data_IF_921396033839
#
_entry.id   IF_921396033839
#
_cell.length_a   1.000
_cell.length_b   1.000
_cell.length_c   1.000
_cell.angle_alpha   90.00
_cell.angle_beta   90.00
_cell.angle_gamma   90.00
#
_symmetry.space_group_name_H-M   'P 1'
#
loop_
_entity.id
_entity.type
_entity.pdbx_description
1 polymer ?
#
# COMPACT_ATOMS: atom_id res chain seq x y z
N UNK A 1 -24.18 -47.41 -18.59
CA UNK A 1 -22.73 -47.28 -18.01
C UNK A 1 -22.34 -45.35 -17.91
N UNK A 2 -22.57 -44.79 -17.18
CA UNK A 2 -22.38 -43.19 -17.05
C UNK A 2 -20.57 -43.47 -16.65
N UNK A 3 -19.54 -42.42 -16.70
CA UNK A 3 -18.20 -42.16 -15.76
C UNK A 3 -17.18 -42.89 -16.76
N UNK A 4 -16.92 -41.94 -17.49
CA UNK A 4 -15.33 -41.38 -17.95
C UNK A 4 -15.16 -40.47 -18.82
N UNK A 5 -14.95 -39.05 -18.15
CA UNK A 5 -14.18 -38.28 -18.59
C UNK A 5 -14.20 -36.62 -17.87
N UNK A 6 -13.79 -36.94 -16.58
CA UNK A 6 -13.62 -35.64 -15.91
C UNK A 6 -12.07 -36.03 -15.43
N UNK A 7 -11.26 -36.21 -15.56
CA UNK A 7 -9.86 -36.36 -15.42
C UNK A 7 -8.95 -36.12 -16.18
N UNK A 8 -8.59 -34.37 -15.98
CA UNK A 8 -7.66 -33.68 -16.72
C UNK A 8 -7.19 -32.46 -16.34
N UNK A 9 -7.74 -32.38 -15.08
CA UNK A 9 -7.42 -31.07 -13.38
C UNK A 9 -6.69 -31.64 -12.48
N UNK A 10 -6.41 -32.93 -12.31
CA UNK A 10 -5.97 -32.84 -11.28
C UNK A 10 -4.49 -33.61 -11.11
N UNK A 11 -3.69 -32.86 -11.73
CA UNK A 11 -1.97 -33.17 -12.13
C UNK A 11 -0.90 -32.13 -11.79
N UNK A 12 -1.12 -31.69 -10.32
CA UNK A 12 -0.69 -31.10 -9.73
C UNK A 12 -0.33 -31.69 -7.93
N UNK A 13 -0.64 -32.58 -7.92
CA UNK A 13 -0.78 -33.83 -6.45
C UNK A 13 0.12 -34.99 -6.67
N UNK A 14 0.59 -34.98 -7.43
CA UNK A 14 1.75 -35.85 -6.89
C UNK A 14 3.34 -35.75 -8.27
N UNK A 15 4.22 -35.75 -7.49
CA UNK A 15 5.51 -35.45 -7.67
C UNK A 15 5.96 -34.16 -6.97
N UNK A 16 6.82 -34.40 -5.98
CA UNK A 16 8.04 -33.77 -5.18
C UNK A 16 9.25 -33.37 -6.35
N UNK A 17 8.63 -32.36 -7.30
CA UNK A 17 9.58 -31.14 -7.72
C UNK A 17 8.89 -30.38 -6.65
N UNK A 18 9.65 -29.80 -5.98
CA UNK A 18 9.98 -28.75 -5.34
C UNK A 18 9.75 -27.75 -6.12
N UNK A 19 8.72 -27.19 -6.59
CA UNK A 19 8.30 -26.08 -7.01
C UNK A 19 8.67 -24.73 -6.17
N UNK A 20 10.42 -24.08 -5.92
CA UNK A 20 10.69 -23.28 -5.46
C UNK A 20 9.58 -22.07 -4.85
N UNK A 21 9.58 -22.20 -4.07
CA UNK A 21 8.35 -20.74 -3.68
C UNK A 21 8.24 -19.81 -4.63
N UNK A 22 7.58 -19.28 -5.31
CA UNK A 22 7.25 -18.32 -6.26
C UNK A 22 6.42 -17.34 -5.76
N UNK A 23 6.65 -15.94 -5.35
CA UNK A 23 5.60 -14.99 -5.25
C UNK A 23 4.75 -15.16 -6.37
N UNK A 24 3.22 -14.09 -6.69
CA UNK A 24 3.00 -14.28 -8.01
C UNK A 24 3.42 -13.02 -8.22
N UNK A 25 2.73 -13.36 -9.62
CA UNK A 25 3.63 -12.11 -11.00
C UNK A 25 3.68 -10.78 -10.51
N UNK A 26 2.40 -10.58 -10.31
CA UNK A 26 1.87 -9.05 -9.58
C UNK A 26 2.56 -8.57 -8.26
N UNK A 27 3.49 -9.41 -7.48
CA UNK A 27 3.90 -8.30 -6.73
C UNK A 27 5.70 -8.47 -7.24
N UNK A 28 6.07 -9.07 -8.21
CA UNK A 28 7.40 -8.81 -8.81
C UNK A 28 7.79 -7.23 -9.63
N UNK A 29 8.71 -6.93 -9.05
CA UNK A 29 8.93 -5.52 -9.54
C UNK A 29 9.71 -4.82 -8.14
N UNK A 30 9.86 -3.43 -8.70
CA UNK A 30 10.50 -2.59 -7.95
C UNK A 30 9.27 -1.93 -6.58
N UNK A 31 9.73 -1.42 -5.34
CA UNK A 31 8.96 -1.16 -4.57
C UNK A 31 9.42 -0.40 -3.61
N UNK A 32 8.94 0.91 -3.18
CA UNK A 32 9.45 1.95 -2.08
C UNK A 32 8.79 1.67 -0.70
N UNK A 33 9.08 1.85 0.25
CA UNK A 33 8.80 1.74 1.74
C UNK A 33 9.35 2.71 2.39
N UNK A 34 8.83 3.45 3.62
CA UNK A 34 9.39 3.78 4.65
C UNK A 34 9.33 2.87 5.93
N UNK A 35 10.52 2.30 6.22
CA UNK A 35 10.08 1.29 7.64
C UNK A 35 10.87 2.29 8.61
N UNK A 36 10.46 2.57 9.80
CA UNK A 36 11.07 3.32 11.21
C UNK A 36 11.59 4.53 10.11
N UNK A 37 11.44 5.50 9.37
CA UNK A 37 11.87 6.59 9.19
C UNK A 37 13.03 6.58 7.87
N UNK A 38 13.55 5.14 7.88
CA UNK A 38 14.23 4.93 6.81
C UNK A 38 13.93 4.65 5.37
N UNK A 39 13.83 5.47 4.30
CA UNK A 39 13.54 4.58 3.05
C UNK A 39 14.05 4.00 2.64
N UNK A 40 12.91 2.52 1.98
CA UNK A 40 13.19 1.32 1.46
C UNK A 40 12.93 1.46 -0.08
N UNK A 41 14.48 0.84 -0.62
CA UNK A 41 13.73 0.41 -1.93
C UNK A 41 13.85 -1.45 -1.90
N UNK A 42 12.71 -2.08 -2.47
CA UNK A 42 12.55 -3.52 -2.35
C UNK A 42 12.47 -3.87 -3.67
N UNK A 43 13.37 -4.87 -4.27
CA UNK A 43 12.77 -5.34 -4.92
C UNK A 43 12.42 -6.92 -5.11
N UNK A 44 11.13 -7.49 -5.70
CA UNK A 44 10.24 -8.58 -5.35
C UNK A 44 10.67 -9.36 -6.80
N UNK A 45 11.14 -10.38 -7.29
CA UNK A 45 11.74 -10.75 -8.18
C UNK A 45 11.32 -12.54 -7.69
N UNK A 46 10.59 -13.84 -8.28
CA UNK A 46 10.50 -14.73 -8.67
C UNK A 46 10.15 -15.32 -6.62
N UNK A 47 11.50 -16.06 -6.31
CA UNK A 47 11.62 -16.60 -4.67
C UNK A 47 12.06 -15.63 -4.29
N UNK A 48 12.90 -14.33 -4.59
CA UNK A 48 13.55 -13.20 -3.72
C UNK A 48 12.97 -12.03 -3.67
N UNK A 49 13.00 -11.66 -2.01
CA UNK A 49 12.80 -10.02 -1.77
C UNK A 49 13.70 -9.70 -1.30
N UNK A 50 14.69 -8.63 -1.81
CA UNK A 50 15.65 -7.78 -1.61
C UNK A 50 15.21 -6.67 -1.04
N UNK A 51 16.16 -6.40 0.04
CA UNK A 51 16.33 -4.94 0.51
C UNK A 51 17.31 -4.27 0.43
N UNK A 52 17.07 -2.61 0.07
CA UNK A 52 18.56 -2.18 -0.06
C UNK A 52 18.29 -0.56 0.35
N UNK A 53 18.21 -0.41 1.72
CA UNK A 53 18.91 0.50 2.62
C UNK A 53 19.83 1.36 1.99
N UNK A 54 19.51 3.01 1.71
CA UNK A 54 20.41 3.94 1.56
C UNK A 54 21.22 4.09 0.45
N UNK A 55 21.78 5.24 0.25
CA UNK A 55 22.37 5.28 -1.00
C UNK A 55 24.03 4.55 -1.32
N UNK A 56 23.91 4.14 -2.42
CA UNK A 56 25.00 2.91 -3.32
C UNK A 56 25.89 2.87 -1.83
N UNK A 57 26.02 1.08 -2.04
CA UNK A 57 26.98 0.59 -1.79
C UNK A 57 26.61 -0.07 -0.30
N UNK A 58 25.63 -0.46 0.52
CA UNK A 58 25.05 -1.30 1.33
C UNK A 58 25.27 -2.78 1.05
N UNK A 59 25.77 -3.66 1.35
CA UNK A 59 25.27 -4.91 1.01
C UNK A 59 23.87 -4.93 1.32
N UNK A 60 23.07 -5.73 0.43
CA UNK A 60 22.01 -5.99 0.21
C UNK A 60 21.24 -6.93 1.07
N UNK A 61 20.58 -6.76 2.54
CA UNK A 61 20.15 -8.06 2.82
C UNK A 61 19.09 -8.86 1.44
N UNK A 62 18.36 -9.49 1.74
CA UNK A 62 17.76 -10.24 1.06
C UNK A 62 17.17 -11.30 1.89
N UNK A 63 15.49 -12.04 1.39
CA UNK A 63 15.27 -13.00 1.81
C UNK A 63 14.56 -13.97 0.50
N UNK A 64 14.72 -15.44 1.03
CA UNK A 64 14.07 -16.16 0.17
C UNK A 64 12.98 -17.12 0.61
N UNK A 65 11.49 -17.11 -0.55
CA UNK A 65 10.93 -18.06 -0.13
C UNK A 65 10.47 -19.17 0.40
N UNK A 66 9.81 -19.70 1.24
CA UNK A 66 10.16 -21.08 1.81
C UNK A 66 8.51 -21.56 1.01
N UNK A 67 7.55 -20.87 1.54
CA UNK A 67 6.01 -21.12 1.53
C UNK A 67 5.50 -20.11 1.16
N UNK A 68 3.90 -20.45 0.65
CA UNK A 68 3.33 -19.12 0.89
C UNK A 68 1.23 -19.70 1.05
N UNK A 69 1.11 -18.83 1.88
CA UNK A 69 -0.85 -19.20 2.44
C UNK A 69 -1.06 -18.36 1.74
N UNK A 70 -2.62 -18.52 0.76
CA UNK A 70 -3.07 -17.28 0.17
C UNK A 70 -4.69 -17.54 1.06
N UNK A 71 -4.16 -16.36 1.85
CA UNK A 71 -5.73 -15.93 2.62
C UNK A 71 -6.99 -16.34 2.19
N UNK A 72 -8.03 -16.75 2.65
CA UNK A 72 -9.37 -16.73 1.85
C UNK A 72 -10.34 -15.26 2.22
N UNK A 73 -10.66 -14.82 1.10
CA UNK A 73 -11.59 -13.22 0.61
C UNK A 73 -12.53 -13.40 2.41
N UNK A 74 -11.78 -12.53 2.92
CA UNK A 74 -12.63 -11.85 3.99
C UNK A 74 -14.10 -10.89 3.45
N UNK A 75 -15.39 -11.63 3.83
CA UNK A 75 -16.53 -10.88 3.96
C UNK A 75 -16.05 -9.39 4.62
N UNK A 76 -16.47 -8.42 4.22
CA UNK A 76 -16.33 -6.84 4.42
C UNK A 76 -14.78 -6.32 4.64
N UNK A 77 -14.00 -6.99 3.75
CA UNK A 77 -12.35 -6.29 3.65
C UNK A 77 -12.81 -5.50 2.08
N UNK A 78 -13.44 -4.80 2.01
CA UNK A 78 -13.99 -3.71 0.88
C UNK A 78 -12.97 -4.11 -0.75
N UNK A 79 -13.46 -4.54 -1.80
CA UNK A 79 -12.92 -3.74 -2.97
C UNK A 79 -11.10 -4.03 -3.59
N UNK A 80 -10.45 -4.84 -2.89
CA UNK A 80 -9.45 -5.46 -3.36
C UNK A 80 -9.34 -6.24 -4.28
N UNK A 81 -8.46 -5.93 -5.73
CA UNK A 81 -8.29 -6.81 -6.77
C UNK A 81 -7.50 -7.78 -6.83
N UNK A 82 -6.78 -8.47 -5.49
CA UNK A 82 -6.01 -9.20 -5.62
C UNK A 82 -6.24 -10.21 -3.67
N UNK A 83 -5.39 -10.67 -3.99
CA UNK A 83 -5.14 -11.84 -2.46
C UNK A 83 -4.40 -11.58 -1.29
N UNK A 84 -4.74 -11.56 -0.09
CA UNK A 84 -3.86 -11.54 1.21
C UNK A 84 -3.23 -12.57 1.17
N UNK A 85 -1.86 -12.95 1.71
CA UNK A 85 -0.98 -13.56 1.86
C UNK A 85 -0.27 -13.84 2.99
N UNK A 86 0.03 -14.97 3.01
CA UNK A 86 1.00 -14.81 4.48
C UNK A 86 2.29 -15.31 3.55
N UNK A 87 3.71 -15.60 3.35
CA UNK A 87 4.86 -15.97 3.23
C UNK A 87 5.70 -15.92 4.14
N UNK A 88 6.09 -17.27 4.39
CA UNK A 88 7.76 -17.95 5.11
C UNK A 88 8.89 -17.46 4.53
N UNK A 89 9.96 -17.06 4.82
CA UNK A 89 11.02 -16.46 4.18
C UNK A 89 12.14 -16.93 5.34
N UNK A 90 13.09 -17.06 4.60
CA UNK A 90 14.26 -17.31 5.11
C UNK A 90 15.18 -15.58 5.22
N UNK A 91 15.70 -14.92 5.87
CA UNK A 91 16.28 -13.88 5.40
C UNK A 91 17.77 -14.43 5.86
N UNK A 92 18.45 -13.29 5.25
CA UNK A 92 20.63 -13.84 4.45
C UNK A 92 20.79 -12.34 4.71
N UNK A 93 22.02 -12.00 5.39
CA UNK A 93 22.76 -11.03 4.86
C UNK A 93 22.65 -10.23 6.00
N UNK A 94 22.12 -10.52 7.00
CA UNK A 94 21.50 -9.70 8.47
C UNK A 94 22.52 -8.63 9.04
N UNK A 95 23.20 -7.54 8.63
CA UNK A 95 24.29 -7.14 9.09
C UNK A 95 24.41 -6.66 11.05
N UNK A 96 23.40 -6.48 11.58
CA UNK A 96 23.31 -6.59 12.94
C UNK A 96 22.52 -8.34 13.62
N UNK A 97 23.07 -9.44 13.20
CA UNK A 97 22.63 -10.50 13.69
C UNK A 97 24.03 -11.65 13.14
N UNK A 98 25.10 -11.06 12.96
CA UNK A 98 26.43 -11.82 13.18
C UNK A 98 26.54 -12.56 14.05
N UNK A 99 25.71 -12.49 15.41
CA UNK A 99 26.08 -13.10 17.06
C UNK A 99 24.58 -13.95 16.93
N UNK A 100 24.14 -14.25 16.07
CA UNK A 100 22.78 -15.47 16.30
C UNK A 100 23.35 -17.00 15.94
N UNK A 101 23.16 -17.54 17.03
CA UNK A 101 23.15 -18.78 16.55
C UNK A 101 22.43 -19.78 16.10
N UNK A 102 21.69 -19.09 14.69
CA UNK A 102 20.28 -19.71 14.22
C UNK A 102 20.11 -19.30 12.63
N UNK A 103 18.86 -20.12 12.46
CA UNK A 103 18.34 -19.54 10.60
C UNK A 103 17.30 -18.55 11.15
N UNK A 104 17.23 -17.72 10.14
CA UNK A 104 16.38 -16.45 10.75
C UNK A 104 15.25 -16.56 9.57
N UNK A 105 13.96 -16.84 10.32
CA UNK A 105 13.16 -17.25 9.42
C UNK A 105 12.04 -16.13 9.41
N UNK A 106 11.68 -15.39 8.64
CA UNK A 106 10.13 -14.46 8.64
C UNK A 106 8.88 -14.41 8.46
N UNK A 107 8.26 -14.68 8.58
CA UNK A 107 6.63 -14.74 8.40
C UNK A 107 6.22 -13.31 8.14
N UNK A 108 6.04 -12.82 6.48
CA UNK A 108 5.13 -11.59 5.70
C UNK A 108 3.77 -11.55 5.36
N UNK A 109 3.24 -10.75 6.13
CA UNK A 109 2.11 -10.87 5.71
C UNK A 109 1.80 -9.67 4.79
N UNK A 110 1.31 -9.87 4.28
CA UNK A 110 1.06 -9.10 2.89
C UNK A 110 -0.80 -8.75 2.39
N UNK A 111 -0.85 -7.79 2.55
CA UNK A 111 -2.12 -7.03 2.62
C UNK A 111 -2.39 -6.33 0.84
N UNK A 112 -3.18 -7.12 -0.04
CA UNK A 112 -3.08 -6.48 -1.29
C UNK A 112 -4.11 -5.32 -1.33
N UNK A 113 -3.76 -4.22 -1.78
CA UNK A 113 -4.38 -2.92 -1.87
C UNK A 113 -4.94 -2.84 -3.21
N UNK A 114 -3.61 -2.79 -4.01
CA UNK A 114 -4.15 -2.43 -5.49
C UNK A 114 -2.59 -3.35 -6.13
N UNK A 115 -2.37 -3.13 -7.79
CA UNK A 115 -1.94 -3.56 -8.49
C UNK A 115 -0.11 -2.47 -8.31
N UNK A 116 -0.62 -1.65 -7.56
CA UNK A 116 0.21 -0.39 -7.06
C UNK A 116 1.01 -0.17 -5.44
N UNK A 117 -0.31 -0.79 -5.00
CA UNK A 117 0.10 -0.67 -3.20
C UNK A 117 -0.28 -2.04 -2.73
N UNK A 118 0.32 -2.39 -1.88
CA UNK A 118 0.35 -3.65 -0.61
C UNK A 118 0.73 -2.88 0.21
N UNK A 119 0.37 -3.47 1.98
CA UNK A 119 0.30 -3.32 2.86
C UNK A 119 1.35 -4.91 3.19
N UNK A 120 2.32 -4.67 4.32
CA UNK A 120 2.95 -5.60 4.68
C UNK A 120 3.34 -5.80 6.25
N UNK A 121 3.57 -6.65 7.12
CA UNK A 121 3.99 -6.95 8.21
C UNK A 121 4.82 -8.06 8.10
N UNK A 122 6.17 -7.40 9.14
CA UNK A 122 7.40 -8.84 9.22
C UNK A 122 7.67 -9.29 10.65
N UNK A 123 7.21 -10.48 11.13
CA UNK A 123 7.53 -11.47 12.36
C UNK A 123 8.67 -11.88 12.17
N UNK A 124 9.88 -11.64 12.85
CA UNK A 124 11.08 -12.37 12.65
C UNK A 124 11.05 -13.14 13.50
N UNK A 125 11.48 -14.57 13.57
CA UNK A 125 11.56 -15.97 13.92
C UNK A 125 12.74 -16.86 13.48
N UNK A 126 13.93 -16.68 15.06
CA UNK A 126 15.04 -17.25 14.72
C UNK A 126 14.75 -19.05 15.44
N UNK A 127 15.41 -19.94 14.30
CA UNK A 127 15.02 -21.44 14.49
C UNK A 127 16.35 -21.71 14.79
N UNK A 128 16.41 -22.90 15.60
CA UNK A 128 17.57 -23.65 15.77
C UNK A 128 18.00 -25.22 14.77
N UNK A 129 18.85 -25.50 14.76
CA UNK A 129 19.10 -26.74 14.26
C UNK A 129 18.10 -28.09 14.41
N UNK A 130 17.78 -28.82 13.68
CA UNK A 130 16.92 -29.63 13.92
C UNK A 130 15.51 -29.41 14.27
N UNK A 131 14.85 -28.13 14.35
CA UNK A 131 13.81 -27.83 14.24
C UNK A 131 13.06 -27.56 13.44
N UNK A 132 12.09 -28.04 13.64
CA UNK A 132 11.04 -28.53 12.51
C UNK A 132 10.47 -27.23 11.97
N UNK A 133 11.02 -26.47 10.80
CA UNK A 133 9.94 -25.08 10.33
C UNK A 133 9.01 -25.58 9.30
N UNK A 134 7.77 -24.58 9.77
CA UNK A 134 6.37 -24.95 8.70
C UNK A 134 5.50 -23.46 9.15
N UNK A 135 5.13 -23.10 7.70
CA UNK A 135 4.15 -21.54 8.18
C UNK A 135 3.33 -22.34 8.93
N UNK A 136 2.58 -23.49 9.40
CA UNK A 136 1.23 -23.64 9.68
C UNK A 136 2.08 -23.48 11.27
N UNK A 137 3.42 -23.49 12.20
CA UNK A 137 3.48 -23.30 13.24
C UNK A 137 3.98 -22.20 13.62
N UNK A 138 4.85 -21.76 12.88
CA UNK A 138 5.53 -20.55 13.55
C UNK A 138 5.02 -19.38 12.75
N UNK A 139 4.34 -19.47 11.59
CA UNK A 139 3.32 -18.33 11.21
C UNK A 139 2.21 -17.88 12.16
N UNK A 140 2.17 -16.93 13.02
CA UNK A 140 0.51 -16.39 13.48
C UNK A 140 -0.66 -16.53 12.84
N UNK A 141 -0.38 -15.52 11.86
CA UNK A 141 -1.43 -15.35 10.80
C UNK A 141 -1.75 -16.70 9.90
N UNK A 142 -1.09 -17.60 9.67
CA UNK A 142 -1.84 -18.93 9.34
C UNK A 142 -1.94 -20.09 10.47
N UNK A 143 -1.29 -20.00 11.79
CA UNK A 143 -1.62 -20.96 12.87
C UNK A 143 -3.21 -20.54 13.53
N UNK A 144 -3.61 -19.33 13.10
CA UNK A 144 -5.02 -18.83 13.98
C UNK A 144 -5.88 -18.90 12.69
N UNK A 145 -5.80 -18.88 11.18
CA UNK A 145 -6.61 -19.35 10.39
C UNK A 145 -6.90 -20.62 10.24
N UNK A 146 -6.23 -21.56 10.45
CA UNK A 146 -6.43 -22.54 10.99
C UNK A 146 -7.41 -23.37 12.44
N UNK A 147 -7.53 -22.21 13.06
CA UNK A 147 -8.50 -22.28 14.23
C UNK A 147 -9.67 -21.60 14.05
N UNK A 148 -10.06 -20.97 12.62
CA UNK A 148 -11.17 -20.26 12.58
C UNK A 148 -10.98 -18.70 12.25
N UNK A 149 -9.59 -18.06 13.42
CA UNK A 149 -9.55 -16.70 13.88
C UNK A 149 -8.70 -16.52 12.81
N UNK A 150 -9.04 -15.55 11.91
CA UNK A 150 -8.65 -14.97 10.78
C UNK A 150 -8.22 -13.84 11.47
N UNK A 151 -6.82 -13.66 11.82
CA UNK A 151 -6.62 -12.68 12.31
C UNK A 151 -5.07 -12.27 11.33
N UNK A 152 -5.18 -11.29 10.30
CA UNK A 152 -4.40 -10.74 9.41
C UNK A 152 -4.02 -9.35 10.31
N UNK A 153 -3.20 -8.63 9.60
CA UNK A 153 -2.63 -7.10 10.55
C UNK A 153 -3.70 -6.21 9.74
N UNK A 154 -4.33 -5.44 10.73
CA UNK A 154 -5.01 -4.16 10.36
C UNK A 154 -3.67 -3.06 9.62
N UNK A 155 -4.51 -2.20 9.30
CA UNK A 155 -3.49 -1.17 8.40
C UNK A 155 -2.75 -0.31 9.26
N UNK A 156 -3.11 -0.70 11.00
CA UNK A 156 -2.12 -0.24 11.74
C UNK A 156 -0.80 -0.76 12.15
N UNK A 157 -0.97 -2.00 11.54
CA UNK A 157 -0.05 -3.24 12.08
C UNK A 157 0.87 -3.37 11.50
N UNK A 158 0.46 -2.31 9.97
CA UNK A 158 1.81 -3.00 8.39
C UNK A 158 2.05 -1.31 8.15
N UNK A 159 3.42 -1.79 7.27
CA UNK A 159 4.16 -0.64 6.45
C UNK A 159 3.17 -0.80 5.02
N UNK A 160 3.42 0.69 4.44
CA UNK A 160 2.82 0.86 3.41
C UNK A 160 3.76 0.31 2.40
N UNK A 161 3.61 -0.10 1.06
CA UNK A 161 4.75 -0.40 0.00
C UNK A 161 4.34 0.07 -0.69
N UNK A 162 4.94 0.77 -1.94
CA UNK A 162 4.30 1.54 -3.24
C UNK A 162 5.03 1.10 -4.62
N UNK A 163 4.53 1.13 -5.74
CA UNK A 163 5.47 0.12 -6.65
C UNK A 163 5.87 1.22 -7.22
N UNK A 164 7.64 1.09 -7.37
CA UNK A 164 7.93 2.28 -8.13
C UNK A 164 7.89 2.72 -9.69
N UNK A 165 7.77 1.67 -10.33
CA UNK A 165 6.68 2.05 -11.72
C UNK A 165 5.53 1.65 -11.66
N UNK A 166 4.46 2.70 -11.57
CA UNK A 166 3.24 2.37 -11.21
C UNK A 166 2.61 2.17 -12.36
N UNK A 167 1.54 0.85 -12.72
CA UNK A 167 0.90 0.84 -13.51
C UNK A 167 -0.24 1.98 -13.34
N UNK A 168 -0.69 2.30 -14.42
CA UNK A 168 -1.75 3.46 -14.85
C UNK A 168 -3.06 3.38 -13.76
N UNK A 169 -3.46 3.78 -13.33
CA UNK A 169 -5.01 3.77 -12.71
C UNK A 169 -5.84 5.28 -13.11
N UNK A 170 -7.01 4.95 -12.62
CA UNK A 170 -7.74 6.04 -13.19
C UNK A 170 -7.82 6.59 -11.61
N UNK A 171 -7.73 8.02 -11.52
CA UNK A 171 -8.39 8.87 -10.54
C UNK A 171 -9.51 9.15 -10.30
N UNK A 172 -10.64 9.23 -11.18
CA UNK A 172 -11.85 9.35 -11.27
C UNK A 172 -12.33 8.15 -10.54
N UNK A 173 -12.05 6.92 -10.24
CA UNK A 173 -12.63 6.05 -9.24
C UNK A 173 -12.16 6.16 -8.10
N UNK A 174 -11.13 7.05 -7.50
CA UNK A 174 -11.38 7.46 -6.27
C UNK A 174 -11.95 8.46 -5.94
N UNK A 175 -11.78 9.35 -6.36
CA UNK A 175 -12.41 10.80 -6.40
C UNK A 175 -13.73 11.17 -7.30
N UNK A 176 -14.55 11.48 -7.00
CA UNK A 176 -15.75 11.60 -7.58
C UNK A 176 -15.24 12.77 -8.70
N UNK A 177 -15.52 12.46 -10.10
CA UNK A 177 -14.90 13.57 -11.02
C UNK A 177 -15.62 15.11 -10.79
N UNK A 178 -14.65 16.42 -10.61
CA UNK A 178 -15.24 17.69 -10.12
C UNK A 178 -14.06 18.20 -10.04
N UNK A 179 -14.03 19.37 -9.82
CA UNK A 179 -13.02 20.74 -9.59
C UNK A 179 -13.48 20.87 -8.14
N UNK A 180 -12.58 20.96 -7.02
CA UNK A 180 -12.57 20.88 -5.56
C UNK A 180 -11.68 22.46 -5.22
N UNK A 181 -12.08 22.71 -4.20
CA UNK A 181 -11.49 24.08 -3.16
C UNK A 181 -10.86 23.34 -2.43
N UNK A 182 -9.80 23.24 -1.73
CA UNK A 182 -8.87 22.65 -1.03
C UNK A 182 -8.53 24.37 0.12
N UNK A 183 -9.08 23.72 1.08
CA UNK A 183 -8.12 23.87 2.81
C UNK A 183 -6.94 23.59 3.51
N UNK A 184 -5.94 23.70 3.20
CA UNK A 184 -4.60 23.17 4.28
C UNK A 184 -4.32 23.93 5.63
N UNK A 185 -4.44 22.80 6.25
CA UNK A 185 -4.15 23.32 7.90
C UNK A 185 -2.83 23.48 8.54
N UNK A 186 -1.50 22.89 7.44
CA UNK A 186 -0.39 23.35 7.76
C UNK A 186 0.15 24.65 7.31
N UNK A 187 1.28 24.91 7.80
CA UNK A 187 1.75 26.23 7.71
C UNK A 187 2.21 26.94 6.73
N UNK A 188 3.18 26.05 5.86
CA UNK A 188 3.83 26.23 4.60
C UNK A 188 2.24 26.32 3.48
N UNK A 189 1.49 25.27 3.15
CA UNK A 189 0.70 25.26 2.15
C UNK A 189 -0.56 26.57 2.59
N UNK A 190 -0.47 26.62 3.89
CA UNK A 190 -1.71 28.09 4.40
C UNK A 190 -0.98 29.34 3.90
N UNK A 191 0.29 29.28 3.61
CA UNK A 191 0.25 30.63 2.97
C UNK A 191 0.43 30.49 1.84
N UNK A 192 0.91 29.55 0.86
CA UNK A 192 0.49 29.49 -0.70
C UNK A 192 -1.32 29.74 -0.72
N UNK A 193 -1.75 28.50 -0.38
CA UNK A 193 -3.32 28.94 -0.18
C UNK A 193 -4.02 30.16 0.26
N UNK A 194 -3.05 31.06 0.78
CA UNK A 194 -4.00 32.40 1.79
C UNK A 194 -4.69 33.73 1.04
N UNK A 195 -4.56 33.59 -0.08
CA UNK A 195 -4.45 34.92 -1.17
C UNK A 195 -4.97 34.01 -2.39
N UNK A 196 -5.21 32.97 -2.76
CA UNK A 196 -5.96 32.29 -3.65
C UNK A 196 -6.53 30.52 -3.28
N UNK A 197 -7.89 30.65 -4.07
CA UNK A 197 -8.44 29.05 -3.70
C UNK A 197 -7.41 28.24 -4.20
N UNK A 198 -6.51 26.79 -3.39
CA UNK A 198 -6.31 25.97 -4.32
C UNK A 198 -7.12 25.07 -4.51
N UNK A 199 -7.26 24.48 -6.21
CA UNK A 199 -7.97 24.15 -6.58
C UNK A 199 -7.20 22.28 -6.95
N UNK A 200 -8.21 21.32 -6.29
CA UNK A 200 -7.97 20.20 -6.59
C UNK A 200 -8.78 19.71 -8.06
N UNK A 201 -8.51 19.17 -8.94
CA UNK A 201 -8.95 18.85 -10.22
C UNK A 201 -8.88 17.08 -10.82
N UNK A 202 -9.84 16.85 -10.78
CA UNK A 202 -10.02 14.85 -10.73
C UNK A 202 -11.10 15.25 -11.72
N UNK A 203 -10.07 15.47 -13.00
CA UNK A 203 -11.52 15.60 -14.33
C UNK A 203 -10.31 14.88 -15.30
N UNK A 204 -10.89 13.85 -15.60
CA UNK A 204 -10.60 12.95 -16.54
C UNK A 204 -10.73 13.22 -17.87
N UNK A 205 -9.63 13.56 -18.67
CA UNK A 205 -9.78 14.14 -20.09
C UNK A 205 -9.44 12.64 -20.91
N UNK A 206 -9.56 12.83 -22.13
CA UNK A 206 -8.91 11.81 -23.34
C UNK A 206 -7.82 10.87 -23.12
N UNK A 207 -7.08 12.13 -22.78
CA UNK A 207 -5.48 11.61 -22.37
C UNK A 207 -5.38 11.25 -21.09
N UNK A 208 -5.62 11.59 -20.43
CA UNK A 208 -5.36 11.07 -18.82
C UNK A 208 -6.10 11.23 -17.46
N UNK A 209 -6.05 10.73 -17.24
CA UNK A 209 -7.35 10.58 -15.64
C UNK A 209 -6.16 11.17 -14.26
N UNK A 210 -5.59 12.10 -14.11
CA UNK A 210 -4.68 12.20 -12.90
C UNK A 210 -5.54 13.37 -11.99
N UNK A 211 -5.15 13.38 -10.59
CA UNK A 211 -5.39 14.56 -9.88
C UNK A 211 -4.71 15.34 -10.37
N UNK A 212 -4.73 16.41 -10.22
CA UNK A 212 -4.47 18.10 -10.24
C UNK A 212 -4.37 19.24 -9.64
N UNK A 213 -3.40 19.33 -8.85
CA UNK A 213 -3.63 20.80 -8.06
C UNK A 213 -3.07 22.27 -8.38
N UNK A 214 -3.71 23.08 -8.57
CA UNK A 214 -3.27 24.02 -8.89
C UNK A 214 -3.50 25.20 -8.11
N UNK A 215 -2.69 25.91 -7.28
CA UNK A 215 -2.47 26.78 -6.59
C UNK A 215 -1.65 28.14 -6.86
N UNK A 216 -2.08 29.34 -6.45
CA UNK A 216 -1.10 30.67 -6.90
C UNK A 216 0.17 30.79 -5.65
N UNK A 217 1.89 30.53 -6.43
CA UNK A 217 2.94 30.71 -5.78
C UNK A 217 2.96 32.51 -5.23
N UNK A 218 3.66 32.85 -4.29
CA UNK A 218 3.91 34.06 -3.99
C UNK A 218 4.23 35.29 -5.04
N UNK A 219 4.81 34.46 -6.50
CA UNK A 219 5.15 35.31 -7.34
C UNK A 219 4.19 35.68 -8.41
N UNK A 220 3.16 35.21 -7.85
CA UNK A 220 2.01 35.76 -9.01
C UNK A 220 2.10 34.48 -10.07
N UNK A 221 2.79 33.51 -9.82
CA UNK A 221 2.79 32.42 -10.96
C UNK A 221 1.87 31.54 -10.90
N UNK A 222 0.91 30.86 -11.35
CA UNK A 222 0.21 29.48 -11.04
C UNK A 222 0.85 28.43 -11.12
N UNK A 223 1.25 27.76 -9.70
CA UNK A 223 2.06 26.30 -10.11
C UNK A 223 1.12 25.33 -9.92
N UNK A 224 1.23 24.10 -10.65
CA UNK A 224 0.69 23.18 -11.16
C UNK A 224 0.90 21.57 -10.37
N UNK A 225 0.71 20.55 -9.16
CA UNK A 225 1.09 19.51 -9.21
C UNK A 225 0.63 18.65 -9.91
N UNK A 226 0.63 17.47 -10.16
CA UNK A 226 0.13 16.49 -10.87
C UNK A 226 0.57 14.86 -9.78
N UNK A 227 -0.77 14.41 -9.41
CA UNK A 227 -0.33 12.79 -8.73
C UNK A 227 -1.01 12.03 -9.89
N UNK A 228 -0.12 11.01 -10.15
CA UNK A 228 -1.02 9.43 -10.30
C UNK A 228 -1.57 8.98 -9.10
N UNK A 229 -2.49 8.21 -9.32
CA UNK A 229 -3.61 7.85 -8.43
C UNK A 229 -2.98 6.09 -8.50
N UNK A 230 -2.63 5.32 -7.62
CA UNK A 230 -2.32 4.04 -7.10
C UNK A 230 -3.06 3.13 -6.71
N UNK A 231 -4.48 3.29 -5.98
CA UNK A 231 -5.24 2.24 -5.75
C UNK A 231 -6.09 3.24 -4.21
N UNK A 232 -7.37 2.57 -4.33
CA UNK A 232 -8.42 2.91 -2.86
C UNK A 232 -8.72 1.75 -2.53
N UNK A 233 -8.98 1.79 -1.08
CA UNK A 233 -9.13 0.68 -0.09
C UNK A 233 -10.22 1.13 0.80
N UNK A 234 -10.52 0.51 1.61
CA UNK A 234 -11.51 0.74 2.62
C UNK A 234 -10.56 -0.68 3.74
N UNK A 235 -10.50 0.50 5.00
CA UNK A 235 -10.20 -0.69 6.49
C UNK A 235 -11.05 0.05 7.90
N UNK A 236 -11.10 -0.77 8.76
CA UNK A 236 -11.56 -0.34 9.53
C UNK A 236 -10.67 -0.19 10.58
N UNK A 237 -10.60 0.82 11.43
CA UNK A 237 -9.81 1.43 12.56
C UNK A 237 -10.14 1.62 13.50
N UNK A 238 -10.02 0.96 14.90
CA UNK A 238 -11.08 1.43 16.13
C UNK A 238 -12.76 1.57 16.08
N UNK A 239 -13.33 0.60 15.22
CA UNK A 239 -14.40 0.42 15.27
C UNK A 239 -15.13 1.29 14.47
N UNK A 240 -14.22 1.75 13.38
CA UNK A 240 -14.75 2.81 12.51
C UNK A 240 -13.94 2.75 11.00
N UNK A 241 -14.81 3.12 10.13
CA UNK A 241 -14.74 2.71 8.62
C UNK A 241 -14.02 3.79 7.64
N UNK A 242 -12.78 3.55 7.84
CA UNK A 242 -11.99 4.98 6.45
C UNK A 242 -11.53 4.17 5.43
N UNK A 243 -11.97 5.42 4.69
CA UNK A 243 -11.47 5.19 2.59
C UNK A 243 -9.75 5.74 3.29
N UNK A 244 -9.55 4.89 2.00
CA UNK A 244 -7.36 5.02 1.71
C UNK A 244 -7.60 5.48 0.42
N UNK A 245 -6.45 6.01 -0.13
CA UNK A 245 -5.95 6.43 -1.15
C UNK A 245 -4.72 6.77 -1.34
N UNK A 246 -4.00 6.11 -2.33
CA UNK A 246 -2.38 6.31 -2.35
C UNK A 246 -2.25 7.21 -3.86
N UNK A 247 -1.49 8.01 -3.40
CA UNK A 247 -0.82 9.12 -4.84
C UNK A 247 -0.10 9.02 -4.67
N UNK A 248 0.74 9.32 -6.14
CA UNK A 248 2.55 9.80 -6.59
C UNK A 248 2.50 11.19 -7.07
N UNK A 249 2.97 11.78 -6.62
CA UNK A 249 3.36 13.48 -7.04
C UNK A 249 4.24 13.28 -8.60
N UNK A 250 3.94 13.40 -9.15
CA UNK A 250 5.09 13.30 -10.38
C UNK A 250 6.26 14.40 -10.82
N UNK A 251 6.02 15.71 -9.63
CA UNK A 251 6.50 17.06 -10.02
C UNK A 251 7.75 16.98 -8.73
N UNK A 252 7.72 15.83 -7.61
CA UNK A 252 8.66 15.79 -6.86
C UNK A 252 9.64 14.95 -7.12
N UNK A 253 10.93 15.53 -7.14
CA UNK A 253 11.89 14.22 -7.75
C UNK A 253 12.58 13.57 -6.57
N UNK A 254 12.42 13.54 -5.06
CA UNK A 254 12.24 12.71 -4.48
C UNK A 254 11.60 11.43 -4.19
N UNK A 255 11.40 10.25 -4.38
CA UNK A 255 11.05 8.84 -4.46
C UNK A 255 10.17 9.22 -3.40
N UNK A 256 11.08 10.08 -1.84
CA UNK A 256 10.32 9.47 -0.31
C UNK A 256 9.14 10.51 -0.52
N UNK A 257 9.45 11.88 -0.78
CA UNK A 257 8.45 12.89 -0.97
C UNK A 257 7.42 12.11 -1.79
N UNK A 258 7.46 12.10 -2.66
CA UNK A 258 6.57 11.46 -4.26
C UNK A 258 5.55 11.14 -3.27
N UNK A 259 5.26 9.68 -2.96
CA UNK A 259 4.61 9.29 -2.11
C UNK A 259 3.34 9.30 -1.21
N UNK A 260 2.19 9.50 -1.34
CA UNK A 260 1.21 9.91 -0.47
C UNK A 260 0.47 8.96 -0.01
N UNK A 261 -0.14 8.71 1.39
CA UNK A 261 -2.00 7.85 1.36
C UNK A 261 -2.38 8.87 2.06
N UNK A 262 -3.70 8.79 1.87
CA UNK A 262 -4.37 9.80 2.04
C UNK A 262 -5.61 9.09 2.94
N UNK A 263 -6.35 9.61 3.64
CA UNK A 263 -7.06 8.85 4.27
C UNK A 263 -8.30 9.58 4.74
N UNK A 264 -9.73 9.37 4.57
CA UNK A 264 -10.87 9.91 4.97
C UNK A 264 -12.06 9.13 6.14
N UNK A 265 -12.82 9.46 7.03
CA UNK A 265 -13.97 8.97 6.69
C UNK A 265 -15.56 8.61 6.18
N UNK A 266 -15.37 7.02 5.84
CA UNK A 266 -15.97 6.85 4.75
C UNK A 266 -17.73 7.53 5.27
N UNK A 267 -18.16 6.99 6.39
CA UNK A 267 -19.29 7.79 6.40
C UNK A 267 -19.79 9.06 7.12
N UNK A 268 -18.53 9.79 6.93
CA UNK A 268 -18.70 11.52 7.28
C UNK A 268 -19.14 11.96 6.11
N UNK A 269 -20.30 12.25 6.22
CA UNK A 269 -21.19 13.66 5.77
C UNK A 269 -21.45 14.45 6.51
N UNK A 270 -20.04 15.20 6.10
CA UNK A 270 -19.90 16.90 6.50
C UNK A 270 -21.58 17.48 6.85
N UNK A 271 -22.04 18.91 7.13
CA UNK A 271 -23.44 19.13 7.16
C UNK A 271 -22.85 20.06 6.26
N UNK A 272 -21.64 20.66 6.08
CA UNK A 272 -21.42 21.94 5.12
C UNK A 272 -20.93 21.54 3.76
N UNK A 273 -21.53 19.94 3.18
CA UNK A 273 -21.05 19.29 2.31
C UNK A 273 -18.96 19.06 1.77
N UNK A 274 -18.50 19.32 2.96
CA UNK A 274 -16.88 19.07 2.79
C UNK A 274 -16.52 17.89 3.43
N UNK A 275 -15.24 17.43 2.93
CA UNK A 275 -15.05 16.08 2.72
C UNK A 275 -13.39 16.43 4.06
N UNK A 276 -13.34 15.95 4.86
CA UNK A 276 -11.79 15.47 5.58
C UNK A 276 -11.06 14.49 5.19
N UNK A 277 -10.05 14.86 4.56
CA UNK A 277 -8.83 13.87 4.20
C UNK A 277 -7.75 14.19 5.13
N UNK A 278 -6.98 13.23 5.17
CA UNK A 278 -5.96 13.35 6.03
C UNK A 278 -4.80 12.64 5.06
N UNK A 279 -3.24 13.06 5.48
CA UNK A 279 -2.30 12.58 4.62
C UNK A 279 -0.71 12.05 5.52
N UNK A 280 -0.32 11.39 4.86
CA UNK A 280 1.19 11.04 5.35
C UNK A 280 2.08 9.85 4.35
N UNK A 281 2.97 9.80 4.25
CA UNK A 281 3.97 9.06 3.52
C UNK A 281 3.59 7.46 3.69
N UNK A 282 3.20 7.10 4.94
CA UNK A 282 2.58 5.78 5.43
C UNK A 282 1.16 5.78 6.05
N UNK A 283 0.46 4.82 5.45
CA UNK A 283 -0.99 4.77 5.93
C UNK A 283 -1.06 4.01 7.19
N UNK A 284 -0.02 3.92 7.98
CA UNK A 284 0.27 3.30 9.50
C UNK A 284 -0.07 4.48 10.23
N UNK A 285 0.67 5.53 9.92
CA UNK A 285 0.47 6.75 10.70
C UNK A 285 -0.73 7.46 10.96
N UNK A 286 -2.11 7.22 9.71
CA UNK A 286 -3.15 7.67 9.47
C UNK A 286 -4.33 6.56 10.57
N UNK A 287 -4.24 7.12 11.46
CA UNK A 287 -4.84 6.12 12.71
C UNK A 287 -6.35 6.59 12.40
N UNK A 288 -6.51 8.23 12.24
CA UNK A 288 -7.61 8.84 12.44
C UNK A 288 -7.70 9.99 11.59
N UNK A 289 -9.07 10.90 11.26
CA UNK A 289 -8.89 12.06 10.44
C UNK A 289 -8.32 13.15 11.70
N UNK A 290 -7.91 13.15 12.58
CA UNK A 290 -7.98 14.41 13.99
C UNK A 290 -6.68 14.47 14.16
N UNK A 291 -5.47 13.59 14.16
CA UNK A 291 -4.37 13.62 14.68
C UNK A 291 -3.20 13.54 13.68
N UNK A 292 -3.76 13.11 12.24
CA UNK A 292 -2.72 13.61 11.02
C UNK A 292 -1.61 14.70 11.26
N UNK A 293 -0.62 14.63 10.80
CA UNK A 293 0.37 15.45 10.57
C UNK A 293 0.18 16.48 9.38
N UNK A 294 -0.66 16.03 8.52
CA UNK A 294 -1.62 16.99 7.64
C UNK A 294 -2.76 16.43 6.75
N UNK A 295 -3.54 17.74 7.14
CA UNK A 295 -4.92 17.27 6.90
C UNK A 295 -5.37 18.60 5.96
N UNK A 296 -6.19 17.87 5.38
CA UNK A 296 -7.01 18.82 4.05
C UNK A 296 -8.28 18.81 4.06
N UNK A 297 -9.04 19.78 3.97
CA UNK A 297 -10.61 19.88 3.77
C UNK A 297 -10.93 20.05 2.18
N UNK A 298 -10.92 19.09 1.74
CA UNK A 298 -11.95 19.28 0.11
C UNK A 298 -13.34 19.67 0.47
N UNK A 299 -13.53 20.69 -0.53
CA UNK A 299 -14.64 21.04 -0.97
C UNK A 299 -15.03 21.32 -2.06
N UNK A 300 -16.94 21.30 -2.81
CA UNK A 300 -16.89 21.22 -4.32
C UNK A 300 -16.93 22.86 -4.91
N UNK A 301 -15.91 22.93 -5.84
CA UNK A 301 -15.80 24.44 -6.02
C UNK A 301 -16.85 24.94 -6.43
N UNK A 302 -17.14 26.53 -6.61
CA UNK A 302 -17.99 26.66 -6.72
C UNK A 302 -19.01 26.37 -8.05
N UNK A 303 -20.50 26.88 -8.16
CA UNK A 303 -21.42 26.28 -8.82
C UNK A 303 -20.86 26.11 -11.01
N UNK A 304 -20.06 27.37 -10.76
CA UNK A 304 -19.58 27.06 -12.49
C UNK A 304 -18.21 26.86 -12.68
N UNK A 305 -17.57 25.81 -11.77
CA UNK A 305 -16.66 25.07 -11.91
C UNK A 305 -16.70 23.82 -11.82
N UNK A 306 -16.42 23.19 -13.28
CA UNK A 306 -16.94 21.47 -13.59
C UNK A 306 -15.93 20.97 -14.63
N UNK A 307 -15.69 19.83 -14.54
CA UNK A 307 -14.59 19.48 -15.88
C UNK A 307 -15.66 19.73 -17.05
N UNK A 308 -14.51 20.12 -17.71
CA UNK A 308 -15.06 20.67 -19.48
C UNK A 308 -15.13 19.39 -19.92
N UNK A 309 -16.07 19.10 -20.71
CA UNK A 309 -16.11 17.43 -21.81
C UNK A 309 -15.41 17.76 -23.07
#
# INVERSE_FOLDING_TARGET
MKTLLVLLFVLCFQREALCDCQFPAELNGEWFSVENSIPLRLGISGSFWNEISGPKDSQASYMTCKDIFIHPPRPGQDGTQGNNMTVLMEYHNMKHMNEIDGTVNVCVDILWRSINVVQYRKEYIVTFEGQYVSMFNICPSVTNAYKGEFNLPTTLETTTMYRWMSFPMKCSEIFQPGVYQIDYEKHWMKEVCRNSPCLLTACPTRREDKLVLSYAASDDNTKVLTFDCLGSWNATVNGREYTYAALRSLDINGIEESYKCMMTNRNAKFPDGKERWVMSTDCNKLYNTVFASEKLTISKASPGMKCEK
#
